data_IF_352306507964
#
_entry.id   IF_352306507964
#
_cell.length_a   1.000
_cell.length_b   1.000
_cell.length_c   1.000
_cell.angle_alpha   90.00
_cell.angle_beta   90.00
_cell.angle_gamma   90.00
#
_symmetry.space_group_name_H-M   'P 1'
#
loop_
_entity.id
_entity.type
_entity.pdbx_description
1 polymer ?
#
# COMPACT_ATOMS: atom_id res chain seq x y z
N UNK A 1 3.41 -2.19 -18.82
CA UNK A 1 3.42 -3.80 -18.40
C UNK A 1 3.05 -4.57 -19.33
N UNK A 2 3.56 -5.39 -20.67
CA UNK A 2 3.30 -6.21 -21.47
C UNK A 2 3.43 -7.58 -20.53
N UNK A 3 1.67 -7.69 -19.90
CA UNK A 3 1.68 -9.55 -19.16
C UNK A 3 1.90 -10.56 -20.31
N UNK A 4 2.49 -11.45 -19.75
CA UNK A 4 3.16 -12.75 -20.76
C UNK A 4 2.06 -13.05 -21.28
N UNK A 5 1.72 -13.57 -22.83
CA UNK A 5 0.63 -14.07 -23.51
C UNK A 5 0.70 -15.86 -23.78
N UNK A 6 1.45 -16.25 -22.97
CA UNK A 6 1.54 -17.15 -22.68
C UNK A 6 1.92 -17.93 -21.23
N UNK A 7 1.11 -19.37 -21.03
CA UNK A 7 1.83 -20.16 -19.84
C UNK A 7 2.11 -21.08 -19.94
N UNK A 8 2.82 -22.18 -18.97
CA UNK A 8 3.01 -23.11 -19.40
C UNK A 8 2.34 -24.53 -19.06
N UNK A 9 2.55 -25.07 -20.12
CA UNK A 9 1.25 -26.61 -20.03
C UNK A 9 2.15 -27.71 -19.54
N UNK A 10 1.93 -28.27 -18.25
CA UNK A 10 2.80 -29.48 -18.12
C UNK A 10 2.17 -30.98 -18.40
N UNK A 11 2.87 -31.93 -18.82
CA UNK A 11 2.41 -33.08 -19.04
C UNK A 11 2.95 -33.89 -18.37
N UNK A 12 2.52 -35.64 -18.11
CA UNK A 12 3.08 -36.31 -17.19
C UNK A 12 4.07 -36.63 -17.52
N UNK A 13 5.21 -36.71 -16.43
CA UNK A 13 6.52 -37.26 -16.55
C UNK A 13 7.90 -36.17 -16.84
N UNK A 14 7.05 -35.02 -17.39
CA UNK A 14 7.94 -33.52 -17.18
C UNK A 14 8.36 -33.33 -15.90
N UNK A 15 9.79 -32.93 -16.44
CA UNK A 15 11.02 -32.03 -15.45
C UNK A 15 10.47 -30.72 -14.67
N UNK A 16 10.19 -30.61 -14.31
CA UNK A 16 9.36 -29.14 -13.88
C UNK A 16 10.78 -28.22 -13.53
N UNK A 17 11.34 -27.14 -14.31
CA UNK A 17 12.71 -26.16 -14.10
C UNK A 17 11.97 -25.16 -13.03
N UNK A 18 13.16 -24.07 -12.86
CA UNK A 18 12.58 -22.98 -12.05
C UNK A 18 11.76 -21.79 -13.32
N UNK A 19 12.55 -22.40 -14.40
CA UNK A 19 11.65 -21.03 -15.38
C UNK A 19 10.55 -21.13 -15.81
N UNK A 20 9.75 -22.86 -15.98
CA UNK A 20 8.87 -23.12 -15.91
C UNK A 20 7.47 -22.28 -14.85
N UNK A 21 8.26 -22.98 -13.59
CA UNK A 21 7.51 -22.00 -12.51
C UNK A 21 7.25 -20.62 -12.42
N UNK A 22 8.65 -19.66 -12.68
CA UNK A 22 8.76 -18.58 -12.81
C UNK A 22 7.68 -18.22 -13.81
N UNK A 23 7.52 -18.65 -15.25
CA UNK A 23 6.63 -18.65 -16.33
C UNK A 23 4.98 -18.33 -15.73
N UNK A 24 4.61 -19.25 -14.75
CA UNK A 24 3.25 -19.14 -14.05
C UNK A 24 3.08 -17.88 -13.25
N UNK A 25 4.11 -17.64 -12.64
CA UNK A 25 3.59 -16.45 -12.19
C UNK A 25 3.93 -15.41 -11.97
N UNK A 26 4.56 -15.30 -13.43
CA UNK A 26 4.71 -13.63 -14.53
C UNK A 26 3.24 -13.86 -15.23
N UNK A 27 2.63 -14.96 -15.84
CA UNK A 27 1.67 -14.81 -15.91
C UNK A 27 0.31 -14.48 -15.46
N UNK A 28 0.23 -15.48 -14.33
CA UNK A 28 -0.67 -15.31 -13.34
C UNK A 28 -1.03 -13.63 -12.24
N UNK A 29 0.25 -13.34 -11.91
CA UNK A 29 0.46 -11.95 -11.09
C UNK A 29 -0.01 -10.79 -11.52
N UNK A 30 0.60 -10.36 -12.86
CA UNK A 30 0.37 -9.21 -13.83
C UNK A 30 -1.18 -9.11 -13.92
N UNK A 31 -2.52 -10.77 -14.62
CA UNK A 31 -3.70 -10.42 -14.68
C UNK A 31 -4.03 -10.02 -13.16
N UNK A 32 -3.93 -10.59 -12.09
CA UNK A 32 -4.58 -10.58 -10.64
C UNK A 32 -4.29 -9.45 -10.50
N UNK A 33 -3.19 -8.05 -10.57
CA UNK A 33 -2.92 -7.00 -10.00
C UNK A 33 -3.28 -6.58 -10.90
N UNK A 34 -3.89 -6.17 -12.79
CA UNK A 34 -4.60 -6.04 -13.48
C UNK A 34 -6.37 -5.86 -13.35
N UNK A 35 -6.76 -7.19 -12.71
CA UNK A 35 -7.81 -7.04 -12.62
C UNK A 35 -8.60 -6.40 -11.29
N UNK A 36 -6.86 -6.17 -10.39
CA UNK A 36 -7.67 -5.35 -9.09
C UNK A 36 -7.82 -4.35 -9.14
N UNK A 37 -6.79 -3.59 -9.68
CA UNK A 37 -6.36 -2.17 -9.99
C UNK A 37 -7.69 -1.22 -11.25
N UNK A 38 -7.97 -1.73 -11.97
CA UNK A 38 -9.17 -0.79 -12.64
C UNK A 38 -10.69 -1.53 -12.30
N UNK A 39 -10.65 -2.60 -11.92
CA UNK A 39 -12.41 -3.17 -11.24
C UNK A 39 -12.12 -3.20 -10.29
N UNK A 40 -11.84 -2.98 -8.90
CA UNK A 40 -11.79 -2.98 -7.59
C UNK A 40 -11.41 -1.14 -7.00
N UNK A 41 -10.49 -0.51 -7.65
CA UNK A 41 -10.36 0.46 -7.23
C UNK A 41 -9.03 0.64 -6.38
N UNK A 42 -8.21 1.54 -6.79
CA UNK A 42 -6.71 1.80 -6.06
C UNK A 42 -7.41 3.24 -4.77
N UNK A 43 -6.58 2.26 -3.39
CA UNK A 43 -7.25 2.65 -2.25
C UNK A 43 -7.34 2.03 -1.44
N UNK A 44 -8.60 2.48 -0.34
CA UNK A 44 -8.79 1.81 0.94
C UNK A 44 -10.34 1.48 0.33
N UNK A 45 -10.70 0.24 -0.31
CA UNK A 45 -11.77 -0.24 -0.39
C UNK A 45 -12.80 -0.44 1.52
N UNK A 46 -12.48 -1.18 1.95
CA UNK A 46 -13.34 -0.53 3.20
C UNK A 46 -12.47 -1.05 4.51
N UNK A 47 -12.86 -0.31 5.55
CA UNK A 47 -12.50 -0.47 6.53
C UNK A 47 -11.16 0.46 6.95
N UNK A 48 -10.03 0.25 7.51
CA UNK A 48 -8.58 1.11 8.01
C UNK A 48 -8.77 2.32 8.53
N UNK A 49 -10.06 2.53 9.12
CA UNK A 49 -9.81 3.92 9.54
C UNK A 49 -9.36 4.34 10.62
N UNK A 50 -8.49 5.31 10.57
CA UNK A 50 -7.83 5.82 12.06
C UNK A 50 -8.46 6.53 13.06
N UNK A 51 -8.25 5.80 14.28
CA UNK A 51 -9.28 6.26 15.39
C UNK A 51 -8.00 7.19 16.47
N UNK A 52 -8.45 8.25 16.92
CA UNK A 52 -6.80 8.83 17.60
C UNK A 52 -7.43 8.91 18.95
N UNK A 53 -6.97 8.23 19.48
CA UNK A 53 -7.91 8.52 21.66
C UNK A 53 -6.69 9.60 22.31
N UNK A 54 -7.09 10.94 22.58
CA UNK A 54 -5.75 11.49 23.24
C UNK A 54 -5.46 11.51 24.49
N UNK A 55 -6.74 10.45 25.54
CA UNK A 55 -6.63 10.26 26.72
C UNK A 55 -6.02 8.88 26.90
N UNK A 56 -6.06 8.20 26.48
CA UNK A 56 -4.67 7.00 25.98
C UNK A 56 -3.79 7.15 25.11
N UNK A 57 -3.61 8.20 24.57
CA UNK A 57 -2.63 8.37 23.53
C UNK A 57 -2.18 7.04 22.53
N UNK A 58 -3.04 6.41 22.00
CA UNK A 58 -3.32 5.53 21.39
C UNK A 58 -4.06 5.55 20.00
N UNK A 59 -3.63 5.57 18.79
CA UNK A 59 -3.68 5.53 17.82
C UNK A 59 -4.24 4.21 17.18
N UNK A 60 -6.28 3.61 16.77
CA UNK A 60 -6.75 2.25 16.87
C UNK A 60 -6.34 2.82 14.77
N UNK A 61 -6.12 1.55 14.33
CA UNK A 61 -6.57 0.87 13.17
C UNK A 61 -7.42 0.00 12.84
N UNK A 62 -8.67 0.63 12.45
CA UNK A 62 -9.66 -0.68 12.18
C UNK A 62 -9.55 -1.62 11.16
N UNK A 63 -9.65 -3.09 11.57
CA UNK A 63 -9.51 -3.80 10.23
C UNK A 63 -10.43 -3.41 8.88
N UNK A 64 -9.30 -3.25 7.79
CA UNK A 64 -10.14 -3.33 6.23
C UNK A 64 -9.09 -3.72 5.30
N UNK A 65 -9.53 -3.24 4.21
CA UNK A 65 -8.53 -4.07 2.74
C UNK A 65 -8.55 -2.77 2.29
N UNK A 66 -7.35 -2.61 1.36
CA UNK A 66 -6.76 -1.70 0.07
C UNK A 66 -6.20 -1.87 -1.05
N UNK A 67 -6.40 -1.37 -1.65
CA UNK A 67 -5.45 -1.73 -3.13
C UNK A 67 -4.49 -0.84 -3.72
N UNK A 68 -3.26 -1.21 -3.46
CA UNK A 68 -1.91 -0.20 -4.01
C UNK A 68 -2.04 0.00 -5.46
N UNK A 69 -1.93 1.79 -6.01
CA UNK A 69 -2.05 1.80 -7.19
C UNK A 69 -1.07 0.79 -8.01
N UNK A 70 -0.30 -0.15 -7.99
CA UNK A 70 0.32 -1.55 -8.28
C UNK A 70 -0.92 -2.97 -8.19
N UNK A 71 -1.61 -2.85 -7.59
CA UNK A 71 -2.79 -3.65 -7.58
C UNK A 71 -2.17 -5.09 -6.60
N UNK A 72 -1.33 -4.31 -5.66
CA UNK A 72 -1.22 -5.31 -4.64
C UNK A 72 -2.49 -5.08 -3.40
N UNK A 73 -3.06 -6.36 -3.13
CA UNK A 73 -3.87 -6.20 -1.82
C UNK A 73 -3.23 -6.27 -0.56
N UNK A 74 -3.73 -4.92 0.19
CA UNK A 74 -3.58 -4.86 1.23
C UNK A 74 -4.71 -5.58 2.30
N UNK A 75 -4.31 -6.41 3.44
CA UNK A 75 -5.54 -6.62 4.29
C UNK A 75 -4.94 -6.52 5.70
N UNK A 76 -5.56 -5.64 6.66
CA UNK A 76 -4.98 -5.51 7.49
C UNK A 76 -6.39 -5.60 8.52
N UNK A 77 -5.18 -6.24 9.77
CA UNK A 77 -6.65 -6.47 11.02
C UNK A 77 -6.41 -5.24 12.38
N UNK A 78 -7.52 -5.36 13.04
CA UNK A 78 -7.46 -4.33 13.48
C UNK A 78 -6.33 -4.41 14.82
N UNK A 79 -5.50 -2.58 14.60
CA UNK A 79 -4.13 -2.67 15.43
C UNK A 79 -4.26 -1.52 16.23
N UNK A 80 -3.79 -1.52 17.77
CA UNK A 80 -3.44 -0.41 18.40
C UNK A 80 -2.05 -0.03 18.38
N UNK A 81 -1.74 1.37 18.37
CA UNK A 81 -0.51 1.71 18.20
C UNK A 81 -0.51 3.14 19.06
N UNK A 82 0.85 2.70 20.10
CA UNK A 82 0.90 3.69 21.39
C UNK A 82 2.31 4.17 20.92
N UNK A 83 3.29 3.94 19.88
CA UNK A 83 4.39 4.20 19.77
C UNK A 83 4.64 4.46 18.73
N UNK A 84 6.47 5.53 17.94
CA UNK A 84 6.48 5.83 16.93
C UNK A 84 8.06 5.68 17.08
N UNK A 85 8.88 5.49 16.04
CA UNK A 85 10.05 5.56 15.61
C UNK A 85 10.15 6.53 14.03
N UNK A 86 11.19 7.21 14.18
CA UNK A 86 11.78 7.72 12.56
C UNK A 86 12.17 6.15 11.68
N UNK A 87 11.43 6.89 10.33
CA UNK A 87 11.26 5.54 9.62
C UNK A 87 12.46 6.22 8.66
N UNK A 88 13.57 5.43 8.62
CA UNK A 88 14.87 5.68 7.72
C UNK A 88 14.54 4.50 6.68
N UNK A 89 14.33 5.23 4.90
CA UNK A 89 14.28 4.34 3.98
C UNK A 89 15.63 3.59 4.05
N UNK A 90 15.22 2.02 3.74
CA UNK A 90 16.42 1.23 3.95
C UNK A 90 17.24 1.21 2.21
N UNK A 91 18.39 0.84 2.77
CA UNK A 91 19.30 1.24 1.96
C UNK A 91 20.19 0.30 1.00
N UNK A 92 19.40 -0.66 -0.23
CA UNK A 92 20.12 -1.46 -0.79
C UNK A 92 21.40 -1.56 -0.75
N UNK A 93 21.83 -2.29 -0.22
CA UNK A 93 23.01 -2.56 -0.46
C UNK A 93 23.90 -2.94 -1.69
N UNK A 94 24.82 -2.33 -2.18
CA UNK A 94 25.77 -2.77 -3.84
C UNK A 94 26.51 -1.74 -4.20
N UNK A 95 27.56 -2.00 -4.80
CA UNK A 95 29.36 -1.47 -5.27
C UNK A 95 29.02 -0.11 -6.24
N UNK A 96 27.73 0.47 -6.94
CA UNK A 96 27.88 1.05 -8.20
C UNK A 96 26.59 2.18 -8.34
N UNK A 97 26.51 2.89 -6.76
CA UNK A 97 25.43 4.15 -6.79
C UNK A 97 25.43 4.89 -5.66
N UNK A 98 25.54 5.88 -5.87
CA UNK A 98 25.13 6.48 -4.01
C UNK A 98 23.94 6.16 -3.80
N UNK A 99 24.40 6.11 -2.62
CA UNK A 99 23.19 4.91 -1.34
C UNK A 99 21.90 5.99 -1.56
N UNK A 100 22.31 6.85 -1.64
CA UNK A 100 21.08 8.02 -1.61
C UNK A 100 20.08 7.99 -2.88
N UNK A 101 21.14 7.87 -4.14
CA UNK A 101 20.59 7.87 -5.47
C UNK A 101 19.61 6.54 -5.55
N UNK A 102 19.99 5.53 -5.03
CA UNK A 102 18.99 4.15 -5.19
C UNK A 102 17.75 4.28 -4.00
N UNK A 103 17.89 5.25 -2.92
CA UNK A 103 17.07 5.31 -2.20
C UNK A 103 15.79 6.11 -2.51
N UNK A 104 16.60 6.72 -3.12
CA UNK A 104 15.48 8.30 -4.02
C UNK A 104 14.77 7.18 -5.87
N UNK A 105 15.55 6.41 -6.58
CA UNK A 105 14.74 5.69 -7.46
C UNK A 105 13.72 4.86 -6.76
N UNK A 106 14.30 4.59 -5.73
CA UNK A 106 13.30 3.33 -5.01
C UNK A 106 11.52 3.63 -4.65
N UNK A 107 12.47 4.63 -3.70
CA UNK A 107 11.06 5.67 -2.72
C UNK A 107 11.14 7.19 -3.20
N UNK A 108 10.58 7.22 -4.44
CA UNK A 108 11.01 8.83 -4.71
C UNK A 108 9.55 9.83 -4.09
N UNK A 109 8.56 8.95 -3.46
CA UNK A 109 7.54 9.82 -3.04
C UNK A 109 8.12 10.49 -1.77
N UNK A 110 8.83 9.30 -0.37
CA UNK A 110 9.20 10.01 0.57
C UNK A 110 10.73 10.89 0.41
N UNK A 111 10.84 11.23 -0.74
CA UNK A 111 12.12 12.65 -1.22
C UNK A 111 11.53 13.61 -1.46
N UNK A 112 12.22 14.85 -1.41
CA UNK A 112 11.72 16.32 -1.63
C UNK A 112 13.00 16.37 -2.15
N UNK A 113 13.26 16.49 -3.23
CA UNK A 113 14.81 16.96 -3.99
C UNK A 113 15.55 15.42 -3.87
N UNK A 114 16.14 16.07 -2.73
CA UNK A 114 17.70 15.27 -2.36
C UNK A 114 17.69 15.04 -0.58
N UNK A 115 16.26 15.47 -0.23
CA UNK A 115 15.80 15.87 0.99
C UNK A 115 15.39 14.19 1.35
N UNK A 116 15.22 13.22 2.67
CA UNK A 116 14.16 12.43 2.46
C UNK A 116 12.98 13.18 3.38
N UNK A 117 11.63 13.19 3.07
CA UNK A 117 10.82 13.89 4.05
C UNK A 117 10.11 12.88 5.56
N UNK A 118 9.78 13.75 6.20
CA UNK A 118 9.88 13.21 7.54
C UNK A 118 9.04 12.22 7.70
N UNK A 119 9.00 10.81 7.96
CA UNK A 119 7.89 9.82 8.39
C UNK A 119 8.52 9.27 9.26
N UNK A 120 7.40 8.51 10.23
CA UNK A 120 7.47 7.59 11.55
C UNK A 120 6.80 6.68 11.27
N UNK A 121 6.98 5.58 11.75
CA UNK A 121 6.56 4.21 11.78
C UNK A 121 5.68 4.11 12.99
N UNK A 122 4.24 3.80 13.17
CA UNK A 122 3.74 3.31 13.93
C UNK A 122 3.99 1.90 14.72
N UNK A 123 4.47 2.10 15.74
CA UNK A 123 4.75 1.36 16.70
C UNK A 123 3.79 0.65 17.36
N UNK A 124 3.12 -0.72 17.64
CA UNK A 124 2.23 -1.47 18.65
C UNK A 124 2.76 -1.17 20.23
N UNK A 125 2.01 -1.72 21.01
CA UNK A 125 2.23 -1.80 22.57
C UNK A 125 3.32 -2.83 22.33
N UNK A 126 2.71 -4.26 21.77
CA UNK A 126 4.11 -5.25 21.45
C UNK A 126 5.32 -5.50 21.11
N UNK A 127 5.47 -4.16 20.46
CA UNK A 127 6.63 -3.82 19.53
C UNK A 127 7.75 -3.97 20.74
N UNK A 128 8.88 -5.05 20.79
CA UNK A 128 10.25 -4.90 21.62
C UNK A 128 11.36 -4.83 20.21
N UNK A 129 12.14 -3.41 20.73
CA UNK A 129 13.05 -3.17 19.68
C UNK A 129 14.35 -4.00 19.81
N UNK A 130 15.18 -4.28 18.45
CA UNK A 130 16.18 -5.23 18.61
C UNK A 130 17.48 -4.70 19.43
N UNK A 131 18.38 -5.66 19.76
CA UNK A 131 19.35 -5.07 20.39
C UNK A 131 20.30 -4.07 19.98
N UNK A 132 20.44 -2.49 20.50
CA UNK A 132 21.24 -1.69 19.73
C UNK A 132 19.95 -0.64 18.50
N UNK A 133 18.80 -0.79 18.26
CA UNK A 133 18.00 0.10 17.93
C UNK A 133 17.46 0.94 18.70
N UNK A 134 17.11 2.04 18.47
CA UNK A 134 16.76 3.14 19.67
C UNK A 134 15.08 2.85 19.70
N UNK A 135 15.52 3.27 21.20
CA UNK A 135 13.59 3.06 21.73
C UNK A 135 12.51 3.40 21.27
N UNK A 136 11.17 3.74 21.22
CA UNK A 136 10.53 3.75 20.21
C UNK A 136 9.99 5.30 21.28
N UNK A 137 8.95 6.28 20.64
CA UNK A 137 9.01 7.72 21.41
C UNK A 137 6.99 7.01 21.59
N UNK A 138 6.52 7.53 22.72
CA UNK A 138 5.43 7.65 22.94
C UNK A 138 4.57 8.25 21.97
N UNK A 139 3.34 8.14 21.28
CA UNK A 139 2.68 8.92 20.67
C UNK A 139 2.18 10.59 21.99
N UNK A 140 2.02 11.35 21.22
CA UNK A 140 1.23 12.67 22.16
C UNK A 140 0.47 13.16 21.15
N UNK A 141 -0.72 14.05 22.00
CA UNK A 141 -1.51 15.03 20.73
C UNK A 141 -0.89 15.81 20.17
N UNK A 142 -0.39 16.53 20.81
CA UNK A 142 0.76 17.58 20.33
C UNK A 142 1.38 17.39 18.72
N UNK A 143 1.80 15.97 19.12
CA UNK A 143 3.02 15.29 17.66
C UNK A 143 2.03 14.90 16.62
N UNK A 144 0.65 14.45 17.38
CA UNK A 144 -0.77 14.23 15.85
C UNK A 144 -1.59 14.93 15.64
N UNK A 145 -1.50 16.19 15.83
CA UNK A 145 -1.98 17.52 15.33
C UNK A 145 -2.16 17.48 14.19
N UNK A 146 -0.92 17.43 13.31
CA UNK A 146 -0.83 17.64 11.60
C UNK A 146 -0.27 16.91 11.15
N UNK A 147 -0.57 15.12 11.91
CA UNK A 147 -0.06 14.04 11.10
C UNK A 147 -1.22 12.86 10.56
N UNK A 148 -1.06 12.25 9.11
CA UNK A 148 -2.12 11.52 8.58
C UNK A 148 -0.94 9.91 8.84
N UNK A 149 -2.07 9.07 8.53
CA UNK A 149 -1.62 7.84 8.74
C UNK A 149 -1.77 7.19 6.72
N UNK A 150 -0.22 7.23 6.64
CA UNK A 150 0.25 6.43 5.02
C UNK A 150 0.63 4.39 5.08
N UNK A 151 -0.62 4.32 4.31
CA UNK A 151 -0.02 2.64 4.00
C UNK A 151 1.09 2.40 3.31
N UNK A 152 2.04 2.13 3.62
CA UNK A 152 2.91 2.12 2.31
C UNK A 152 3.46 0.52 2.35
N UNK A 153 3.53 -0.28 0.57
CA UNK A 153 3.82 -1.77 1.10
C UNK A 153 5.40 -1.71 0.31
N UNK A 154 6.16 -1.94 1.20
CA UNK A 154 7.59 -2.19 0.80
C UNK A 154 7.68 -3.98 0.66
N UNK A 155 8.17 -3.64 -1.02
CA UNK A 155 8.99 -4.75 -1.59
C UNK A 155 10.36 -5.05 -1.51
N UNK A 156 11.13 -6.57 -1.23
CA UNK A 156 12.15 -6.39 -1.13
C UNK A 156 12.20 -7.81 -1.30
N UNK A 157 13.20 -8.10 -2.46
CA UNK A 157 13.86 -9.26 -2.77
C UNK A 157 14.90 -9.76 -2.47
N UNK A 158 15.13 -11.06 -1.30
CA UNK A 158 16.00 -11.14 -0.54
C UNK A 158 16.85 -12.54 -1.10
N UNK A 159 18.15 -12.39 -1.63
CA UNK A 159 18.48 -14.03 -2.10
C UNK A 159 18.80 -14.75 -1.07
N UNK A 160 18.17 -16.27 -1.08
CA UNK A 160 18.66 -17.02 -0.22
C UNK A 160 19.77 -17.51 -0.68
N UNK A 161 20.73 -17.24 -0.02
CA UNK A 161 22.37 -17.75 0.37
C UNK A 161 22.50 -18.55 1.57
N UNK A 162 22.91 -19.88 0.94
CA UNK A 162 23.47 -20.54 2.29
C UNK A 162 24.43 -20.38 2.95
N UNK A 163 24.74 -20.03 3.79
CA UNK A 163 26.05 -19.59 4.89
C UNK A 163 26.88 -20.86 4.75
N UNK A 164 26.45 -22.18 4.30
CA UNK A 164 27.46 -23.50 4.21
C UNK A 164 28.65 -23.37 3.14
N UNK A 165 29.91 -23.31 4.21
CA UNK A 165 31.05 -23.81 3.38
C UNK A 165 31.14 -24.19 2.34
N UNK A 166 30.62 -25.57 1.80
CA UNK A 166 30.40 -26.30 1.19
C UNK A 166 29.44 -26.16 0.49
N UNK A 167 28.19 -25.93 0.57
CA UNK A 167 27.12 -25.75 -0.42
C UNK A 167 27.12 -24.41 -1.41
N UNK A 168 27.34 -24.57 -2.31
CA UNK A 168 27.52 -22.95 -3.10
C UNK A 168 26.39 -23.22 -3.99
N UNK A 169 25.63 -23.60 -4.10
CA UNK A 169 23.83 -24.63 -4.73
C UNK A 169 23.42 -22.47 -4.42
N UNK A 170 22.90 -22.00 -5.64
CA UNK A 170 22.09 -20.90 -5.14
C UNK A 170 20.70 -21.46 -5.11
N UNK A 171 20.03 -20.57 -4.13
CA UNK A 171 18.66 -21.25 -3.40
C UNK A 171 17.04 -20.36 -3.99
N UNK A 172 17.80 -19.26 -4.71
CA UNK A 172 16.82 -18.55 -5.60
C UNK A 172 16.84 -17.60 -4.44
N UNK A 173 15.83 -16.37 -4.78
CA UNK A 173 15.22 -15.07 -4.34
C UNK A 173 13.88 -15.44 -3.41
N UNK A 174 13.50 -14.36 -2.28
CA UNK A 174 12.31 -14.83 -2.30
C UNK A 174 11.65 -13.07 -2.09
N UNK A 175 10.82 -12.64 -2.70
CA UNK A 175 9.95 -11.26 -2.29
C UNK A 175 9.20 -11.39 -1.02
N UNK A 176 9.67 -10.40 0.14
CA UNK A 176 9.34 -9.88 0.92
C UNK A 176 8.22 -8.69 0.61
N UNK A 177 7.00 -8.82 1.22
CA UNK A 177 6.17 -7.48 0.92
C UNK A 177 5.82 -7.14 2.74
N UNK A 178 6.17 -6.41 2.81
CA UNK A 178 6.34 -5.60 4.75
C UNK A 178 5.28 -4.19 4.11
N UNK A 179 4.07 -4.24 5.24
CA UNK A 179 3.14 -3.27 5.04
C UNK A 179 3.92 -2.62 6.41
N UNK A 180 4.32 -1.32 6.09
CA UNK A 180 4.90 -0.23 6.76
C UNK A 180 3.27 1.07 6.89
N UNK A 181 3.28 1.61 8.24
CA UNK A 181 2.18 2.18 8.84
C UNK A 181 2.86 3.13 8.87
N UNK A 182 3.06 4.45 8.35
CA UNK A 182 4.18 5.48 8.45
C UNK A 182 2.98 6.79 8.99
N UNK A 183 3.46 7.57 9.88
CA UNK A 183 2.80 8.85 10.07
C UNK A 183 3.56 9.50 9.28
N UNK A 184 3.01 10.48 8.24
CA UNK A 184 3.73 11.76 7.50
C UNK A 184 2.73 12.92 8.11
N UNK A 185 3.36 14.35 7.69
CA UNK A 185 2.43 15.25 7.73
C UNK A 185 1.69 15.83 6.85
N UNK A 186 0.08 16.50 7.11
CA UNK A 186 -0.61 16.71 6.09
C UNK A 186 0.23 17.15 5.02
N UNK A 187 0.63 17.92 4.92
CA UNK A 187 1.43 18.88 3.87
C UNK A 187 2.26 17.73 2.82
N UNK A 188 3.24 17.25 3.07
CA UNK A 188 4.05 16.09 3.02
C UNK A 188 2.74 15.30 2.42
N UNK A 189 2.39 14.61 2.62
CA UNK A 189 1.21 13.99 2.10
C UNK A 189 0.60 14.29 0.73
N UNK A 190 -0.32 15.30 1.04
CA UNK A 190 -0.88 16.11 -0.14
C UNK A 190 0.63 16.63 -1.26
N UNK A 191 1.61 16.88 -0.93
CA UNK A 191 2.63 17.02 -1.74
C UNK A 191 2.81 16.13 -2.69
N UNK A 192 2.90 14.85 -2.09
CA UNK A 192 3.31 13.23 -2.39
C UNK A 192 2.11 12.89 -3.70
N UNK A 193 1.05 13.12 -3.12
CA UNK A 193 0.36 13.27 -4.04
C UNK A 193 -0.01 14.36 -5.49
N UNK A 194 0.26 15.42 -5.05
CA UNK A 194 0.65 16.25 -6.61
C UNK A 194 2.17 15.59 -7.13
N UNK A 195 2.50 15.23 -6.27
CA UNK A 195 3.99 14.77 -7.29
C UNK A 195 3.51 13.35 -8.33
N UNK A 196 2.74 12.47 -7.54
CA UNK A 196 2.66 11.11 -8.57
C UNK A 196 1.69 11.58 -9.47
N UNK A 197 0.83 12.68 -9.28
CA UNK A 197 0.01 13.38 -10.14
C UNK A 197 1.03 13.73 -11.32
N UNK A 198 2.00 14.66 -11.24
CA UNK A 198 2.82 15.12 -11.62
C UNK A 198 3.49 14.02 -12.83
N UNK A 199 4.19 13.56 -12.28
CA UNK A 199 5.02 11.84 -12.49
C UNK A 199 3.80 11.14 -13.54
N UNK A 200 2.60 11.29 -13.29
CA UNK A 200 2.00 10.25 -14.23
C UNK A 200 1.02 10.94 -14.89
N UNK A 201 2.06 12.32 -15.68
CA UNK A 201 1.31 13.43 -16.55
C UNK A 201 -0.27 13.52 -16.64
N UNK A 202 -0.84 13.52 -15.99
CA UNK A 202 -2.20 13.69 -15.69
C UNK A 202 -2.70 13.51 -14.48
N UNK A 203 -3.53 15.04 -13.81
CA UNK A 203 -4.32 14.97 -12.50
C UNK A 203 -4.94 13.93 -12.31
N UNK A 204 -4.78 13.16 -11.29
CA UNK A 204 -5.36 12.10 -10.94
C UNK A 204 -6.93 12.90 -10.34
N UNK A 205 -7.68 12.74 -11.77
CA UNK A 205 -8.80 12.80 -11.32
C UNK A 205 -9.50 12.19 -11.07
N UNK A 206 -10.12 12.37 -9.20
CA UNK A 206 -10.51 11.28 -8.54
C UNK A 206 -12.20 10.93 -9.02
N UNK A 207 -12.47 11.48 -10.07
CA UNK A 207 -13.91 11.49 -10.57
C UNK A 207 -13.14 10.57 -12.06
N UNK A 208 -12.65 10.35 -12.22
CA UNK A 208 -11.99 9.28 -13.43
C UNK A 208 -11.41 8.41 -13.24
N UNK A 209 -11.76 7.44 -13.73
CA UNK A 209 -10.73 5.98 -13.40
C UNK A 209 -9.46 6.40 -14.78
N UNK A 210 -8.58 6.18 -14.00
CA UNK A 210 -7.22 7.15 -14.66
C UNK A 210 -6.87 6.03 -15.93
N UNK A 211 -7.11 4.58 -15.57
CA UNK A 211 -6.78 3.65 -16.97
C UNK A 211 -7.98 3.15 -17.78
N UNK A 212 -9.24 3.39 -17.42
CA UNK A 212 -10.64 3.07 -18.02
C UNK A 212 -11.11 4.35 -18.53
N UNK A 213 -10.83 5.70 -18.24
CA UNK A 213 -11.56 6.87 -18.70
C UNK A 213 -13.04 6.82 -18.71
N UNK A 214 -13.21 6.25 -17.34
CA UNK A 214 -14.64 6.67 -17.24
C UNK A 214 -15.33 6.86 -15.66
N UNK A 215 -15.87 7.96 -16.06
CA UNK A 215 -16.38 8.39 -14.75
C UNK A 215 -16.73 7.71 -13.37
N UNK A 216 -16.01 7.90 -12.24
CA UNK A 216 -16.02 7.34 -11.33
C UNK A 216 -17.72 7.61 -10.67
N UNK A 217 -18.50 6.44 -10.07
CA UNK A 217 -19.52 6.60 -9.97
C UNK A 217 -19.87 6.53 -8.48
N UNK A 218 -20.36 7.91 -7.98
CA UNK A 218 -20.39 8.66 -6.81
C UNK A 218 -21.33 8.00 -6.17
N UNK A 219 -21.33 6.93 -5.67
CA UNK A 219 -22.68 6.48 -4.82
C UNK A 219 -22.66 7.14 -3.25
N UNK A 220 -24.04 7.75 -2.83
CA UNK A 220 -24.29 8.04 -1.94
C UNK A 220 -24.05 7.10 -1.05
N UNK A 221 -23.57 7.00 0.31
CA UNK A 221 -23.38 6.08 1.27
C UNK A 221 -24.59 5.90 2.03
N UNK A 222 -25.38 5.15 2.03
CA UNK A 222 -27.04 4.56 2.72
C UNK A 222 -26.85 4.70 4.11
N UNK A 223 -26.91 5.64 4.96
CA UNK A 223 -26.81 5.00 6.45
C UNK A 223 -27.84 4.82 7.09
N UNK A 224 -28.24 3.71 7.48
CA UNK A 224 -29.58 3.35 8.69
C UNK A 224 -29.71 4.08 9.70
N UNK A 225 -29.25 4.72 10.06
CA UNK A 225 -28.97 4.98 11.43
C UNK A 225 -30.10 5.49 11.53
N UNK A 226 -31.27 5.79 12.54
CA UNK A 226 -32.38 6.09 13.33
C UNK A 226 -33.78 6.42 12.23
N UNK A 227 -34.11 7.03 12.23
CA UNK A 227 -35.82 7.67 11.53
C UNK A 227 -35.27 7.48 10.40
N UNK A 228 -34.61 7.25 9.85
CA UNK A 228 -34.21 7.00 8.21
C UNK A 228 -34.65 5.68 7.61
N UNK A 229 -34.87 4.74 8.11
CA UNK A 229 -35.71 3.18 8.13
C UNK A 229 -36.71 3.34 7.44
N UNK A 230 -37.82 4.00 7.65
CA UNK A 230 -38.74 3.70 6.66
C UNK A 230 -38.75 4.67 5.61
N UNK A 231 -37.75 5.17 5.24
CA UNK A 231 -37.64 6.07 3.74
C UNK A 231 -36.52 5.01 2.78
N UNK A 232 -36.12 3.61 3.34
CA UNK A 232 -35.01 3.22 2.78
C UNK A 232 -35.29 3.21 1.25
N UNK A 233 -36.89 2.91 0.96
CA UNK A 233 -37.12 2.53 -0.35
C UNK A 233 -36.96 3.61 -1.49
N UNK A 234 -36.89 4.93 -0.94
CA UNK A 234 -36.87 6.80 -1.54
C UNK A 234 -35.72 6.92 -1.61
N UNK A 235 -34.42 6.65 -0.57
CA UNK A 235 -33.43 6.60 -0.37
C UNK A 235 -32.62 5.73 -1.56
N UNK A 236 -33.03 4.61 -1.62
CA UNK A 236 -32.37 3.79 -2.64
C UNK A 236 -32.55 4.38 -4.25
N UNK A 237 -33.60 3.79 -4.41
CA UNK A 237 -34.64 4.64 -5.55
C UNK A 237 -33.59 6.29 -6.15
N UNK A 238 -33.52 6.90 -5.24
CA UNK A 238 -32.96 8.38 -5.29
C UNK A 238 -31.25 8.45 -5.54
N UNK A 239 -30.43 7.13 -5.54
CA UNK A 239 -29.11 6.76 -4.94
C UNK A 239 -28.56 6.33 -6.39
N UNK A 240 -29.90 5.34 -6.93
CA UNK A 240 -29.76 4.44 -8.47
C UNK A 240 -29.89 5.60 -9.27
N UNK A 241 -30.92 6.56 -9.11
CA UNK A 241 -31.18 7.62 -10.16
C UNK A 241 -29.65 8.50 -10.34
N UNK A 242 -29.83 9.16 -9.00
CA UNK A 242 -28.43 10.05 -8.84
C UNK A 242 -27.38 8.93 -9.73
N UNK A 243 -26.60 7.72 -9.25
CA UNK A 243 -25.97 7.10 -9.95
C UNK A 243 -25.84 7.12 -11.50
N UNK A 244 -27.38 6.52 -12.13
CA UNK A 244 -27.80 6.48 -13.00
C UNK A 244 -27.12 7.61 -13.94
N UNK A 245 -27.52 9.17 -13.59
CA UNK A 245 -27.28 10.10 -14.33
C UNK A 245 -25.68 10.79 -14.51
N UNK A 246 -25.07 10.25 -13.73
CA UNK A 246 -23.34 10.36 -13.76
C UNK A 246 -22.70 9.27 -14.60
N UNK A 247 -23.93 8.37 -14.87
CA UNK A 247 -22.98 7.12 -15.98
C UNK A 247 -23.33 7.95 -17.76
N UNK A 248 -24.31 9.26 -18.15
CA UNK A 248 -24.86 9.61 -19.03
C UNK A 248 -24.29 10.80 -19.17
#
# INVERSE_FOLDING_TARGET
>A
MNAPMFYPVFENGQVLTSALLNDIIDYLEPQDRLTRSPQVVIGIACGLKPDWNPGARTLRLSRGVAVTSEGHLIAEDETVFDRMRPYTVPIPSGPTATTEEKAKARYPFLFAGNTQRQAFELLPTTFQPAPGEPAPTPLTTQFMADKTVMLFLETNLESLKNCDVNDCSDKGSEMNLTLRRLLVTRTNADKMVDEEEAIAGKPVDRATHPRLGLSRLTIEKINPAGTEIDNLPELYNRTITTAGRSLQ
#
